data_IF_107585089887
#
_entry.id   IF_107585089887
#
_cell.length_a   1.000
_cell.length_b   1.000
_cell.length_c   1.000
_cell.angle_alpha   90.00
_cell.angle_beta   90.00
_cell.angle_gamma   90.00
#
_symmetry.space_group_name_H-M   'P 1'
#
loop_
_entity.id
_entity.type
_entity.pdbx_description
1 polymer ?
#
# COMPACT_ATOMS: atom_id res chain seq x y z
N UNK A 1 -4.38 47.29 17.46
CA UNK A 1 -4.93 45.42 17.73
C UNK A 1 -3.49 45.26 16.11
N UNK A 2 -2.36 44.32 16.77
CA UNK A 2 -1.32 43.85 15.93
C UNK A 2 -1.98 42.38 15.39
N UNK A 3 -1.71 42.87 14.28
CA UNK A 3 -1.75 41.16 13.60
C UNK A 3 -1.07 40.23 13.66
N UNK A 4 -0.57 39.51 15.02
CA UNK A 4 0.19 38.22 15.28
C UNK A 4 0.23 37.69 13.73
N UNK A 5 1.33 37.71 13.05
CA UNK A 5 1.81 36.75 11.69
C UNK A 5 2.44 35.97 12.38
N UNK A 6 1.44 35.10 12.32
CA UNK A 6 1.59 33.57 12.89
C UNK A 6 2.75 32.82 11.95
N UNK A 7 4.20 32.80 12.84
CA UNK A 7 5.36 32.29 11.49
C UNK A 7 4.47 30.98 11.28
N UNK A 8 3.94 30.75 9.97
CA UNK A 8 3.87 29.16 9.29
C UNK A 8 5.51 28.33 9.87
N UNK A 9 5.14 27.52 10.78
CA UNK A 9 6.27 26.51 10.86
C UNK A 9 6.22 26.08 9.64
N UNK A 10 7.70 25.80 8.77
CA UNK A 10 8.03 25.29 8.18
C UNK A 10 7.40 23.20 7.43
N UNK A 11 6.30 23.28 6.93
CA UNK A 11 5.48 22.50 6.45
C UNK A 11 5.99 20.79 6.38
N UNK A 12 7.24 21.10 5.44
CA UNK A 12 8.38 20.34 4.99
C UNK A 12 8.25 18.79 5.38
N UNK A 13 8.78 19.36 6.53
CA UNK A 13 9.41 17.98 7.73
C UNK A 13 8.40 16.96 7.72
N UNK A 14 7.05 16.93 8.11
CA UNK A 14 6.21 16.22 7.93
C UNK A 14 6.01 15.26 6.60
N UNK A 15 6.45 16.05 5.21
CA UNK A 15 6.21 15.28 4.03
C UNK A 15 7.76 14.33 3.66
N UNK A 16 8.21 15.20 4.37
CA UNK A 16 10.46 14.34 4.27
C UNK A 16 9.75 13.41 4.92
N UNK A 17 9.76 13.25 5.99
CA UNK A 17 9.49 12.21 7.23
C UNK A 17 8.23 11.00 6.84
N UNK A 18 6.91 11.44 6.00
CA UNK A 18 6.38 10.44 5.52
C UNK A 18 6.53 9.24 4.31
N UNK A 19 7.36 10.43 3.51
CA UNK A 19 8.20 9.95 2.01
C UNK A 19 9.19 8.85 2.79
N UNK A 20 9.94 9.38 3.46
CA UNK A 20 11.31 8.29 4.50
C UNK A 20 10.58 7.10 4.55
N UNK A 21 9.91 7.01 5.58
CA UNK A 21 9.37 6.36 6.43
C UNK A 21 9.03 5.26 5.34
N UNK A 22 7.97 5.55 4.42
CA UNK A 22 7.43 4.55 3.00
C UNK A 22 8.77 4.03 2.64
N UNK A 23 9.42 4.70 2.33
CA UNK A 23 10.79 4.16 1.75
C UNK A 23 11.67 3.31 2.44
N UNK A 24 11.88 3.42 3.55
CA UNK A 24 12.45 2.68 4.75
C UNK A 24 11.74 1.70 5.09
N UNK A 25 10.39 1.86 5.15
CA UNK A 25 9.71 0.33 5.20
C UNK A 25 9.70 -1.21 4.07
N UNK A 26 9.83 -0.13 2.67
CA UNK A 26 9.74 -0.57 1.25
C UNK A 26 11.26 -1.35 1.10
N UNK A 27 12.18 -0.90 1.93
CA UNK A 27 13.89 -1.36 1.81
C UNK A 27 13.54 -2.18 2.77
N UNK A 28 13.07 -2.47 3.80
CA UNK A 28 12.94 -3.48 4.74
C UNK A 28 12.26 -4.72 4.76
N UNK A 29 11.12 -4.75 3.94
CA UNK A 29 10.34 -5.47 3.14
C UNK A 29 11.22 -6.04 2.23
N UNK A 30 11.52 -5.43 1.56
CA UNK A 30 12.97 -6.25 0.30
C UNK A 30 13.74 -7.04 1.06
N UNK A 31 14.69 -6.05 1.67
CA UNK A 31 15.71 -6.99 2.58
C UNK A 31 15.51 -8.34 3.23
N UNK A 32 14.23 -8.42 3.91
CA UNK A 32 14.24 -9.29 4.74
C UNK A 32 13.42 -10.17 3.72
N UNK A 33 11.90 -10.03 3.52
CA UNK A 33 11.47 -10.65 2.37
C UNK A 33 11.64 -11.89 1.79
N UNK A 34 12.26 -10.94 0.85
CA UNK A 34 13.37 -11.05 -0.71
C UNK A 34 14.73 -11.41 -0.46
N UNK A 35 15.62 -11.02 0.53
CA UNK A 35 17.00 -11.14 -0.18
C UNK A 35 17.30 -12.05 1.33
N UNK A 36 16.88 -11.91 2.21
CA UNK A 36 17.24 -12.87 4.05
C UNK A 36 16.69 -14.57 3.41
N UNK A 37 16.89 -15.48 3.91
CA UNK A 37 16.39 -16.50 3.60
C UNK A 37 15.49 -16.86 4.57
N UNK A 38 15.43 -16.56 6.04
CA UNK A 38 14.21 -16.80 6.80
C UNK A 38 12.87 -16.06 6.64
N UNK A 39 13.25 -14.81 6.65
CA UNK A 39 12.10 -14.22 5.53
C UNK A 39 11.62 -14.29 4.58
N UNK A 40 12.59 -14.84 3.31
CA UNK A 40 11.54 -15.41 1.87
C UNK A 40 10.85 -16.67 2.23
N UNK A 41 11.68 -17.41 3.19
CA UNK A 41 10.98 -18.87 3.44
C UNK A 41 9.51 -18.32 4.74
N UNK A 42 9.45 -17.36 5.10
CA UNK A 42 8.27 -16.97 5.83
C UNK A 42 6.81 -16.71 4.89
N UNK A 43 7.51 -15.91 3.78
CA UNK A 43 6.91 -15.30 3.22
C UNK A 43 6.22 -16.16 1.83
N UNK A 44 7.15 -17.35 1.61
CA UNK A 44 6.65 -18.78 0.88
C UNK A 44 5.91 -19.37 1.44
N UNK A 45 5.96 -19.76 2.61
CA UNK A 45 5.04 -20.31 3.51
C UNK A 45 3.54 -19.72 3.82
N UNK A 46 3.93 -18.00 3.80
CA UNK A 46 2.61 -17.42 3.99
C UNK A 46 1.48 -17.78 2.33
N UNK A 47 2.46 -17.33 1.82
CA UNK A 47 2.11 -17.74 -0.29
C UNK A 47 1.61 -19.10 -0.37
N UNK A 48 1.97 -20.22 0.30
CA UNK A 48 1.65 -21.57 -0.01
C UNK A 48 0.89 -22.11 0.82
N UNK A 49 0.71 -21.76 1.92
CA UNK A 49 -0.73 -21.88 2.51
C UNK A 49 -2.05 -21.64 1.56
N UNK A 50 -2.06 -20.43 1.21
CA UNK A 50 -2.78 -20.48 0.71
C UNK A 50 -3.41 -20.64 -0.75
N UNK A 51 -2.28 -21.18 -1.58
CA UNK A 51 -2.39 -21.82 -2.71
C UNK A 51 -2.79 -23.08 -2.56
N UNK A 52 -2.76 -23.54 -1.03
CA UNK A 52 -3.10 -24.93 -1.21
C UNK A 52 -4.18 -24.88 -0.86
N UNK A 53 -4.86 -24.34 -0.02
CA UNK A 53 -6.52 -24.09 0.30
C UNK A 53 -7.39 -23.72 -0.84
N UNK A 54 -6.92 -22.74 -1.53
CA UNK A 54 -7.50 -21.98 -2.75
C UNK A 54 -6.98 -22.52 -3.89
N UNK A 55 -6.77 -23.13 -4.33
CA UNK A 55 -6.10 -23.84 -5.48
C UNK A 55 -6.28 -22.78 -6.80
N UNK A 56 -5.55 -22.59 -7.58
CA UNK A 56 -5.47 -21.69 -8.81
C UNK A 56 -5.82 -21.91 -9.88
N UNK A 57 -6.19 -23.34 -10.20
CA UNK A 57 -6.63 -24.18 -11.11
C UNK A 57 -8.25 -24.41 -11.09
N UNK A 58 -8.64 -23.81 -10.17
CA UNK A 58 -10.07 -23.87 -10.19
C UNK A 58 -10.46 -22.37 -11.73
N UNK A 59 -10.54 -23.08 -12.81
CA UNK A 59 -10.37 -22.17 -13.72
C UNK A 59 -12.29 -21.18 -13.82
N UNK A 60 -12.96 -21.92 -13.01
CA UNK A 60 -14.22 -21.34 -12.65
C UNK A 60 -14.40 -20.02 -11.50
N UNK A 61 -13.18 -19.83 -11.01
CA UNK A 61 -13.30 -19.15 -9.90
C UNK A 61 -13.55 -17.57 -10.26
N UNK A 62 -14.76 -17.09 -9.89
CA UNK A 62 -15.04 -15.89 -10.38
C UNK A 62 -14.15 -14.58 -9.35
N UNK A 63 -13.87 -14.66 -8.29
CA UNK A 63 -12.25 -13.85 -7.44
C UNK A 63 -11.32 -14.14 -8.69
N UNK A 64 -11.08 -14.56 -9.23
CA UNK A 64 -9.95 -14.92 -9.97
C UNK A 64 -9.88 -13.91 -11.14
N UNK A 65 -11.09 -13.90 -12.00
CA UNK A 65 -11.76 -13.49 -13.06
C UNK A 65 -11.59 -11.83 -12.51
N UNK A 66 -12.22 -11.61 -11.38
CA UNK A 66 -11.81 -10.17 -11.20
C UNK A 66 -10.73 -10.00 -10.61
N UNK A 67 -10.14 -10.54 -9.97
CA UNK A 67 -8.15 -10.06 -9.95
C UNK A 67 -7.88 -9.61 -11.04
N UNK A 68 -7.74 -10.68 -12.35
CA UNK A 68 -7.69 -10.61 -13.60
C UNK A 68 -7.75 -9.40 -14.26
N UNK A 69 -8.92 -8.69 -14.09
CA UNK A 69 -9.37 -7.47 -14.22
C UNK A 69 -9.66 -6.34 -13.21
N UNK A 70 -8.66 -6.55 -12.28
CA UNK A 70 -8.61 -5.72 -11.22
C UNK A 70 -8.04 -4.38 -11.45
N UNK A 71 -6.83 -4.31 -12.45
CA UNK A 71 -6.23 -2.78 -12.69
C UNK A 71 -7.09 -2.14 -13.52
N UNK A 72 -7.81 -2.91 -14.38
CA UNK A 72 -8.10 -2.11 -15.50
C UNK A 72 -9.55 -1.90 -14.82
N UNK A 73 -10.22 -2.28 -14.05
CA UNK A 73 -11.83 -2.02 -12.96
C UNK A 73 -11.22 -0.87 -11.92
N UNK A 74 -10.49 -0.89 -11.74
CA UNK A 74 -9.88 0.08 -10.71
C UNK A 74 -9.74 1.37 -11.36
N UNK A 75 -8.95 1.05 -12.42
CA UNK A 75 -8.25 2.10 -13.28
C UNK A 75 -9.72 3.34 -13.94
N UNK A 76 -10.61 2.14 -14.74
CA UNK A 76 -11.98 2.70 -14.80
C UNK A 76 -12.60 3.69 -14.13
N UNK A 77 -12.74 2.66 -12.37
CA UNK A 77 -13.48 3.89 -11.41
C UNK A 77 -12.88 5.49 -11.83
N UNK A 78 -11.16 4.53 -10.74
CA UNK A 78 -10.54 6.14 -11.01
C UNK A 78 -10.80 7.15 -12.24
N UNK A 79 -10.72 6.27 -13.26
CA UNK A 79 -10.94 7.53 -14.25
C UNK A 79 -12.08 8.29 -14.65
N UNK A 80 -13.19 7.68 -14.44
CA UNK A 80 -14.47 8.08 -14.42
C UNK A 80 -14.30 9.03 -12.87
N UNK A 81 -14.22 8.75 -11.87
CA UNK A 81 -13.81 9.55 -10.62
C UNK A 81 -13.40 10.66 -10.60
N UNK A 82 -11.63 10.83 -11.56
CA UNK A 82 -10.98 11.75 -11.45
C UNK A 82 -12.14 12.81 -12.88
N UNK A 83 -12.56 12.19 -14.15
CA UNK A 83 -13.16 13.12 -14.69
C UNK A 83 -14.22 13.87 -14.17
N UNK A 84 -15.24 13.08 -13.86
CA UNK A 84 -16.35 14.20 -12.86
C UNK A 84 -16.08 15.33 -11.60
N UNK A 85 -14.87 14.80 -10.97
CA UNK A 85 -14.23 15.92 -10.80
C UNK A 85 -13.10 16.92 -11.40
N UNK A 86 -12.31 17.14 -12.41
CA UNK A 86 -12.15 17.46 -12.86
C UNK A 86 -13.30 18.63 -13.78
N UNK A 87 -13.86 17.92 -14.36
CA UNK A 87 -15.84 18.77 -14.92
C UNK A 87 -16.30 19.39 -13.70
N UNK A 88 -16.12 19.08 -12.54
CA UNK A 88 -17.33 19.57 -11.16
C UNK A 88 -16.06 20.98 -11.16
N UNK A 89 -14.83 20.74 -10.72
CA UNK A 89 -13.64 21.54 -9.56
C UNK A 89 -13.18 22.38 -10.60
N UNK A 90 -13.07 22.08 -11.96
CA UNK A 90 -12.16 22.94 -12.97
C UNK A 90 -10.34 22.45 -12.29
N UNK A 91 -10.24 21.94 -11.93
CA UNK A 91 -9.03 21.84 -10.97
C UNK A 91 -7.96 21.07 -11.84
N UNK A 92 -7.37 21.54 -13.38
CA UNK A 92 -6.58 20.51 -14.17
C UNK A 92 -5.28 20.45 -13.68
N UNK A 93 -4.62 21.21 -13.01
CA UNK A 93 -3.40 20.88 -12.28
C UNK A 93 -3.29 19.64 -11.20
N UNK A 94 -4.62 19.75 -10.32
CA UNK A 94 -4.58 18.45 -9.56
C UNK A 94 -4.55 17.02 -9.99
N UNK A 95 -5.64 17.09 -11.25
CA UNK A 95 -5.74 15.74 -11.87
C UNK A 95 -4.55 15.49 -12.63
N UNK A 96 -3.52 16.58 -13.60
CA UNK A 96 -2.08 16.16 -13.81
C UNK A 96 -1.23 15.31 -12.89
N UNK A 97 -1.32 16.16 -11.85
CA UNK A 97 0.07 15.67 -10.71
C UNK A 97 -0.73 14.03 -10.53
N UNK A 98 -2.04 14.37 -9.80
CA UNK A 98 -2.54 12.72 -9.07
C UNK A 98 -2.13 11.55 -10.35
N UNK A 99 -2.34 11.78 -11.68
CA UNK A 99 -2.28 10.65 -12.90
C UNK A 99 -0.77 10.82 -12.62
N UNK A 100 0.17 11.47 -13.05
CA UNK A 100 1.36 11.67 -12.89
C UNK A 100 2.10 10.65 -11.90
N UNK A 101 1.43 10.75 -10.97
CA UNK A 101 1.83 10.27 -9.57
C UNK A 101 1.17 8.72 -9.32
N UNK A 102 0.32 8.52 -10.11
CA UNK A 102 -0.53 6.74 -10.16
C UNK A 102 0.31 5.76 -11.30
N UNK A 103 0.63 6.47 -12.49
CA UNK A 103 1.96 6.59 -13.39
C UNK A 103 2.95 6.40 -13.12
N UNK A 104 3.68 6.92 -12.09
CA UNK A 104 4.95 6.92 -11.80
C UNK A 104 5.22 5.81 -10.61
N UNK A 105 4.00 5.69 -9.74
CA UNK A 105 4.00 4.28 -9.18
C UNK A 105 4.06 2.85 -9.33
N UNK A 106 3.12 2.65 -10.91
CA UNK A 106 3.33 1.80 -11.57
C UNK A 106 4.52 1.54 -12.17
N UNK A 107 4.72 2.34 -13.04
CA UNK A 107 6.45 2.64 -13.95
C UNK A 107 7.18 1.93 -12.70
N UNK A 108 7.01 2.68 -11.89
CA UNK A 108 8.02 2.29 -10.54
C UNK A 108 8.54 0.90 -10.10
N UNK A 109 6.97 0.45 -9.59
CA UNK A 109 6.55 -1.11 -9.34
C UNK A 109 7.48 -2.14 -10.73
N UNK A 110 7.09 -1.42 -12.21
CA UNK A 110 7.41 -2.75 -13.21
C UNK A 110 8.94 -2.24 -13.32
N UNK A 111 9.51 -1.42 -12.93
CA UNK A 111 10.87 -1.33 -13.45
C UNK A 111 11.95 -1.90 -12.00
N UNK A 112 10.96 -1.87 -11.18
CA UNK A 112 11.46 -2.56 -9.86
C UNK A 112 11.32 -4.13 -9.87
N UNK A 113 10.49 -4.51 -10.52
CA UNK A 113 10.35 -5.96 -10.74
C UNK A 113 11.08 -6.50 -11.77
N UNK A 114 11.14 -6.03 -12.83
CA UNK A 114 11.52 -6.61 -13.88
C UNK A 114 13.44 -6.13 -13.97
N UNK A 115 13.25 -5.21 -13.49
CA UNK A 115 14.89 -4.64 -13.73
C UNK A 115 15.87 -4.36 -12.71
N UNK A 116 15.35 -4.22 -11.58
CA UNK A 116 16.06 -3.87 -10.91
C UNK A 116 16.08 -4.52 -9.40
N UNK A 117 15.46 -5.39 -8.90
CA UNK A 117 15.37 -5.64 -7.83
C UNK A 117 15.21 -7.29 -8.36
N UNK A 118 16.53 -8.38 -7.66
CA UNK A 118 16.54 -9.88 -7.72
C UNK A 118 16.25 -10.40 -6.44
N UNK A 119 15.42 -11.20 -6.85
CA UNK A 119 15.14 -12.40 -5.80
C UNK A 119 15.64 -13.77 -5.74
N UNK A 120 16.73 -14.06 -5.09
CA UNK A 120 17.92 -15.45 -4.74
C UNK A 120 16.59 -16.52 -4.65
N UNK A 121 17.57 -17.27 -5.20
CA UNK A 121 16.15 -18.48 -5.28
C UNK A 121 17.57 -19.70 -4.28
N UNK A 122 16.55 -19.91 -2.75
CA UNK A 122 16.72 -20.66 -1.46
C UNK A 122 16.27 -21.88 -2.10
N UNK A 123 15.85 -22.58 -2.97
CA UNK A 123 15.23 -23.79 -3.66
C UNK A 123 13.87 -23.80 -2.50
N UNK A 124 12.97 -23.47 -2.30
CA UNK A 124 11.40 -23.29 -2.05
C UNK A 124 10.40 -23.12 -2.87
N UNK A 125 10.85 -23.04 -3.94
CA UNK A 125 9.61 -23.62 -5.68
C UNK A 125 9.54 -22.44 -6.08
N UNK A 126 10.18 -21.48 -5.69
CA UNK A 126 9.90 -19.89 -6.11
C UNK A 126 10.03 -19.89 -7.71
N UNK A 127 8.55 -19.63 -8.35
CA UNK A 127 8.55 -18.85 -9.68
C UNK A 127 9.26 -17.55 -9.91
N UNK A 128 10.38 -17.31 -9.42
CA UNK A 128 11.04 -15.75 -10.40
C UNK A 128 10.77 -14.62 -9.13
N UNK A 129 10.55 -13.68 -9.63
CA UNK A 129 10.58 -12.83 -8.70
C UNK A 129 9.30 -11.94 -9.47
N UNK A 130 8.67 -11.79 -8.14
CA UNK A 130 7.10 -11.46 -8.00
C UNK A 130 7.16 -10.06 -7.40
N UNK A 131 8.03 -9.53 -6.56
CA UNK A 131 7.90 -8.10 -5.65
C UNK A 131 8.54 -7.18 -7.01
N UNK A 132 8.02 -5.93 -6.41
CA UNK A 132 6.17 -5.83 -5.96
C UNK A 132 5.17 -6.16 -6.78
N UNK A 133 4.19 -6.33 -5.75
CA UNK A 133 3.01 -6.25 -6.41
C UNK A 133 2.10 -5.68 -7.90
N UNK A 134 2.09 -5.40 -8.48
CA UNK A 134 1.60 -4.65 -10.08
C UNK A 134 -0.04 -4.70 -9.67
N UNK A 135 -0.72 -5.63 -9.50
CA UNK A 135 -2.07 -5.50 -9.21
C UNK A 135 -2.42 -4.74 -7.72
N UNK A 136 -1.78 -5.20 -6.61
CA UNK A 136 -1.68 -4.00 -5.36
C UNK A 136 -1.46 -2.56 -5.58
N UNK A 137 -0.17 -2.05 -6.74
CA UNK A 137 -0.15 -1.12 -6.64
C UNK A 137 -0.72 -0.06 -7.62
N UNK A 138 -1.68 -0.81 -8.55
CA UNK A 138 -2.37 -0.40 -9.27
C UNK A 138 -3.95 -0.13 -8.38
N UNK A 139 -4.35 -1.24 -7.51
CA UNK A 139 -5.11 -0.74 -6.66
C UNK A 139 -5.08 0.42 -5.93
N UNK A 140 -4.04 0.86 -4.64
CA UNK A 140 -3.70 1.62 -4.27
C UNK A 140 -3.59 3.08 -4.90
N UNK A 141 -2.78 3.09 -6.05
CA UNK A 141 -2.41 4.20 -6.70
C UNK A 141 -3.95 4.98 -7.36
N UNK A 142 -4.94 3.89 -8.10
CA UNK A 142 -6.15 4.73 -8.08
C UNK A 142 -6.67 4.98 -7.34
N UNK A 143 -6.68 4.97 -5.66
CA UNK A 143 -7.50 5.15 -4.80
C UNK A 143 -6.79 6.20 -4.25
N UNK A 144 -5.45 6.21 -4.48
CA UNK A 144 -4.66 7.72 -3.82
C UNK A 144 -5.20 8.87 -4.67
N UNK A 145 -5.05 8.34 -6.25
CA UNK A 145 -5.09 9.19 -7.08
C UNK A 145 -6.70 9.62 -6.50
N UNK A 146 -8.11 8.78 -6.58
CA UNK A 146 -9.07 9.67 -6.16
C UNK A 146 -9.70 10.14 -4.66
N UNK A 147 -8.34 10.06 -3.53
CA UNK A 147 -8.35 10.72 -2.51
C UNK A 147 -7.86 12.52 -2.93
N UNK A 148 -6.19 12.38 -3.79
CA UNK A 148 -6.03 13.35 -3.95
C UNK A 148 -6.77 14.45 -4.68
N UNK A 149 -7.79 13.86 -5.48
CA UNK A 149 -8.60 14.87 -6.18
C UNK A 149 -9.57 14.74 -5.62
N UNK A 150 -10.13 14.28 -4.38
CA UNK A 150 -11.66 14.72 -3.55
C UNK A 150 -11.37 16.21 -2.78
N UNK A 151 -12.56 16.77 -2.90
CA UNK A 151 -12.57 17.90 -1.90
C UNK A 151 -12.44 17.69 -0.26
N UNK A 152 -12.13 18.13 0.73
CA UNK A 152 -11.97 18.19 1.81
C UNK A 152 -13.33 17.25 2.72
N UNK A 153 -14.92 17.54 1.98
CA UNK A 153 -15.61 16.96 2.67
C UNK A 153 -15.60 15.64 2.52
N UNK A 154 -15.16 14.70 1.37
CA UNK A 154 -15.64 13.37 0.82
C UNK A 154 -14.27 12.70 1.34
N UNK A 155 -13.27 13.25 1.52
CA UNK A 155 -12.22 12.56 1.89
C UNK A 155 -12.09 11.54 3.10
N UNK A 156 -12.92 11.67 4.25
CA UNK A 156 -13.03 10.99 4.97
C UNK A 156 -13.49 9.55 4.65
N UNK A 157 -14.61 9.32 3.88
CA UNK A 157 -15.67 8.85 3.05
C UNK A 157 -14.69 7.80 2.31
N UNK A 158 -14.37 8.84 1.11
CA UNK A 158 -13.32 8.13 0.14
C UNK A 158 -11.88 7.18 0.58
N UNK A 159 -11.29 8.22 1.71
CA UNK A 159 -10.15 7.21 2.19
C UNK A 159 -10.47 6.27 3.11
N UNK A 160 -12.10 5.71 3.59
CA UNK A 160 -12.29 4.41 4.13
C UNK A 160 -13.04 4.02 2.91
N UNK A 161 -13.89 4.00 2.23
CA UNK A 161 -14.44 3.06 1.24
C UNK A 161 -13.21 2.35 0.35
N UNK A 162 -12.34 3.05 -0.09
CA UNK A 162 -11.47 3.63 -1.59
C UNK A 162 -10.52 1.84 -0.38
N UNK A 163 -9.89 2.90 0.74
CA UNK A 163 -8.93 2.00 1.54
C UNK A 163 -9.33 0.46 1.94
N UNK A 164 -10.27 0.40 2.25
CA UNK A 164 -11.20 -0.92 2.15
C UNK A 164 -10.93 -1.58 1.14
N UNK A 165 -11.83 -0.84 -0.26
CA UNK A 165 -11.27 -1.63 -1.54
C UNK A 165 -10.22 -2.38 -1.70
N UNK A 166 -8.70 -1.64 -1.62
CA UNK A 166 -7.65 -2.10 -2.18
C UNK A 166 -6.99 -3.01 -1.25
N UNK A 167 -7.22 -2.68 0.49
CA UNK A 167 -7.17 -4.25 1.09
C UNK A 167 -7.59 -5.20 0.96
N UNK A 168 -9.16 -5.25 0.50
CA UNK A 168 -9.65 -6.49 0.50
C UNK A 168 -9.26 -6.99 -1.00
N UNK A 169 -9.04 -5.88 -2.45
CA UNK A 169 -8.52 -6.58 -3.40
C UNK A 169 -6.67 -7.26 -3.16
N UNK A 170 -5.84 -6.96 -2.44
CA UNK A 170 -4.53 -7.14 -1.76
C UNK A 170 -4.75 -8.56 -0.90
N UNK A 171 -5.55 -8.49 -0.33
CA UNK A 171 -5.96 -9.92 0.36
C UNK A 171 -6.30 -10.88 -0.02
N UNK A 172 -7.32 -10.50 -1.25
CA UNK A 172 -7.88 -11.17 -2.25
C UNK A 172 -6.29 -11.92 -3.22
N UNK A 173 -5.64 -11.07 -3.29
CA UNK A 173 -4.56 -11.61 -4.50
C UNK A 173 -3.47 -12.36 -4.00
N UNK A 174 -3.78 -12.14 -2.17
CA UNK A 174 -2.66 -13.19 -1.21
C UNK A 174 -3.44 -14.78 -1.57
N UNK A 175 -5.21 -14.76 -0.91
CA UNK A 175 -5.65 -16.03 -0.55
C UNK A 175 -5.90 -16.95 -2.09
N UNK A 176 -6.12 -16.33 -3.16
CA UNK A 176 -6.20 -16.50 -4.70
C UNK A 176 -4.46 -17.15 -4.53
N UNK A 177 -3.75 -16.68 -4.29
CA UNK A 177 -2.65 -17.60 -4.57
C UNK A 177 -1.78 -16.59 -5.65
N UNK A 178 -2.11 -15.74 -6.27
CA UNK A 178 -1.01 -14.73 -6.77
C UNK A 178 0.33 -14.02 -6.73
N UNK A 179 -0.32 -13.43 -5.32
CA UNK A 179 1.12 -12.91 -4.69
C UNK A 179 1.41 -13.18 -3.30
N UNK A 180 2.71 -12.84 -2.72
CA UNK A 180 3.19 -13.73 -2.01
C UNK A 180 2.55 -11.92 -0.87
N UNK A 181 3.06 -12.49 0.74
CA UNK A 181 2.20 -10.86 1.51
C UNK A 181 2.76 -9.92 0.97
N UNK A 182 4.63 -9.84 1.04
CA UNK A 182 5.65 -8.72 1.20
C UNK A 182 5.36 -8.41 -0.48
N UNK A 183 5.29 -8.88 -1.18
CA UNK A 183 5.16 -8.41 -2.75
C UNK A 183 3.53 -7.42 -2.84
N UNK A 184 2.29 -7.86 -1.57
CA UNK A 184 1.43 -7.23 -1.55
C UNK A 184 1.63 -6.16 -0.70
N UNK A 185 1.95 -5.88 0.40
CA UNK A 185 3.00 -4.85 1.30
C UNK A 185 3.56 -3.94 0.53
N UNK A 186 4.46 -4.30 -0.25
CA UNK A 186 5.07 -3.10 -0.78
C UNK A 186 4.42 -2.94 -2.44
N UNK A 187 3.53 -2.91 -3.05
CA UNK A 187 2.81 -2.62 -3.81
C UNK A 187 1.87 -1.01 -2.92
N UNK A 188 1.31 -1.67 -1.86
CA UNK A 188 0.88 -0.45 -1.05
C UNK A 188 1.74 0.53 -0.67
N UNK A 189 3.02 -0.02 0.04
CA UNK A 189 3.69 1.41 -0.01
C UNK A 189 4.74 2.33 -1.10
N UNK A 190 4.65 1.27 -2.56
CA UNK A 190 5.14 1.97 -3.44
C UNK A 190 4.32 3.22 -4.18
N UNK A 191 2.79 2.65 -4.37
CA UNK A 191 1.65 3.61 -4.16
C UNK A 191 1.37 4.85 -3.36
N UNK A 192 1.43 4.53 -2.17
CA UNK A 192 1.52 5.54 -0.73
C UNK A 192 2.60 6.58 -1.23
N UNK A 193 3.95 6.34 -1.03
CA UNK A 193 5.63 7.23 -1.73
C UNK A 193 4.83 8.02 -2.70
N UNK A 194 4.88 7.73 -3.76
CA UNK A 194 4.15 8.49 -4.89
C UNK A 194 3.30 9.96 -4.57
N UNK A 195 1.87 9.23 -3.70
CA UNK A 195 0.72 9.73 -3.56
C UNK A 195 1.35 10.90 -2.28
N UNK A 196 2.51 11.05 -1.57
CA UNK A 196 2.60 11.51 -0.46
C UNK A 196 3.28 12.65 -1.00
N UNK A 197 4.22 12.35 -2.02
CA UNK A 197 5.06 12.89 -3.03
C UNK A 197 4.46 14.15 -3.48
N UNK A 198 3.41 13.36 -4.53
CA UNK A 198 2.44 14.45 -4.95
C UNK A 198 1.39 15.22 -4.48
N UNK A 199 1.55 15.12 -2.80
CA UNK A 199 0.69 15.86 -2.01
C UNK A 199 1.43 16.83 -1.43
N UNK A 200 2.90 16.56 -1.24
CA UNK A 200 3.80 17.72 -0.86
C UNK A 200 4.19 18.62 -2.43
N UNK A 201 4.45 18.09 -3.51
CA UNK A 201 4.30 19.13 -4.46
C UNK A 201 2.97 20.13 -4.69
N UNK A 202 1.52 19.52 -4.59
CA UNK A 202 0.10 20.14 -4.67
C UNK A 202 0.47 20.87 -3.48
N UNK A 203 0.58 20.84 -2.20
CA UNK A 203 0.75 21.45 -0.94
C UNK A 203 1.54 22.92 -1.46
N UNK A 204 2.47 22.92 -1.95
CA UNK A 204 3.25 23.97 -2.79
C UNK A 204 2.67 24.77 -3.49
N UNK A 205 1.97 24.38 -4.37
CA UNK A 205 1.41 24.86 -5.54
C UNK A 205 -0.02 25.54 -5.51
N UNK A 206 -0.64 24.27 -4.59
CA UNK A 206 -2.23 24.62 -4.70
C UNK A 206 -2.53 24.03 -3.30
N UNK A 207 -2.86 24.92 -2.02
CA UNK A 207 -3.02 24.12 -0.73
C UNK A 207 -4.25 23.02 -0.95
N UNK A 208 -4.07 21.94 -0.29
CA UNK A 208 -5.07 20.92 -0.74
C UNK A 208 -6.30 20.66 0.92
N UNK A 209 -5.79 21.86 1.71
CA UNK A 209 -6.90 21.92 2.91
C UNK A 209 -7.77 23.02 3.05
N UNK A 210 -8.64 21.92 3.24
CA UNK A 210 -9.59 22.91 4.25
C UNK A 210 -9.73 22.25 5.54
N UNK A 211 -9.91 22.87 6.89
CA UNK A 211 -9.51 22.10 8.48
C UNK A 211 -9.86 20.83 8.49
N UNK A 212 -9.31 20.02 9.10
CA UNK A 212 -10.14 19.04 9.46
C UNK A 212 -9.59 18.49 11.28
N UNK A 213 -10.38 18.02 11.76
CA UNK A 213 -10.34 17.87 13.13
C UNK A 213 -9.16 17.03 13.27
N UNK A 214 -8.07 17.32 14.36
CA UNK A 214 -7.26 16.17 14.69
C UNK A 214 -7.68 15.50 15.17
N UNK A 215 -7.97 14.00 14.37
CA UNK A 215 -8.21 12.84 15.50
C UNK A 215 -7.29 12.35 16.14
N UNK A 216 -6.99 11.62 17.43
CA UNK A 216 -6.48 11.06 17.92
C UNK A 216 -6.01 9.65 17.49
N UNK A 217 -7.64 9.09 17.36
CA UNK A 217 -7.70 7.89 16.73
C UNK A 217 -6.25 7.46 15.65
N UNK A 218 -6.47 8.24 14.71
CA UNK A 218 -5.81 8.25 13.18
C UNK A 218 -4.07 7.91 13.77
N UNK A 219 -3.92 8.50 14.92
CA UNK A 219 -2.02 8.56 15.46
C UNK A 219 -2.09 7.06 15.70
N UNK A 220 -2.99 6.73 16.68
CA UNK A 220 -3.19 5.37 17.48
C UNK A 220 -3.25 4.47 16.84
N UNK A 221 -3.95 4.76 15.66
CA UNK A 221 -3.98 3.60 15.11
C UNK A 221 -2.67 3.42 13.71
N UNK A 222 -2.34 4.17 13.26
CA UNK A 222 -0.81 4.27 12.61
C UNK A 222 0.22 3.78 13.31
N UNK A 223 0.50 3.87 14.59
CA UNK A 223 1.25 3.50 15.68
C UNK A 223 1.17 1.97 16.00
N UNK A 224 -0.09 1.65 15.97
CA UNK A 224 -0.28 0.51 16.28
C UNK A 224 -0.22 -0.25 15.41
N UNK A 225 -0.35 -0.08 13.91
CA UNK A 225 -0.15 -0.88 12.42
C UNK A 225 1.50 -0.37 12.58
N UNK A 226 2.15 -0.03 12.96
CA UNK A 226 3.99 0.09 12.60
C UNK A 226 4.53 -0.99 13.67
N UNK A 227 3.41 -1.41 15.01
CA UNK A 227 4.06 -2.17 15.78
C UNK A 227 3.21 -3.61 15.25
N UNK A 228 2.60 -3.75 14.73
CA UNK A 228 1.94 -4.67 14.47
C UNK A 228 2.86 -5.52 13.29
N UNK A 229 3.61 -4.56 11.87
CA UNK A 229 4.32 -4.64 11.06
C UNK A 229 5.20 -5.34 11.19
N UNK A 230 5.77 -4.67 12.84
CA UNK A 230 7.39 -5.01 13.56
C UNK A 230 7.41 -6.42 13.72
N UNK A 231 6.05 -6.68 14.58
CA UNK A 231 5.30 -7.72 15.40
C UNK A 231 5.46 -8.88 13.94
N UNK A 232 5.05 -9.16 12.84
CA UNK A 232 5.12 -9.30 11.68
C UNK A 232 6.69 -10.02 11.88
N UNK A 233 7.59 -9.33 11.21
CA UNK A 233 9.10 -9.64 11.08
C UNK A 233 9.66 -10.18 11.93
N UNK A 234 9.16 -9.64 13.45
CA UNK A 234 9.91 -10.43 14.50
C UNK A 234 9.49 -12.07 14.64
N UNK A 235 8.06 -12.40 14.34
CA UNK A 235 7.33 -14.01 14.43
C UNK A 235 7.84 -14.65 13.55
N UNK A 236 7.86 -14.11 11.74
CA UNK A 236 8.31 -14.49 10.87
C UNK A 236 9.63 -14.74 10.81
N UNK A 237 10.81 -14.10 11.77
CA UNK A 237 12.29 -14.71 11.89
C UNK A 237 12.18 -15.51 13.26
N UNK A 238 11.42 -15.64 14.04
CA UNK A 238 11.35 -16.33 15.44
C UNK A 238 10.79 -17.36 15.38
N UNK A 239 9.64 -17.41 14.54
CA UNK A 239 9.18 -18.91 14.53
C UNK A 239 9.66 -19.89 13.44
N UNK A 240 9.65 -21.46 13.64
CA UNK A 240 9.85 -22.24 13.13
C UNK A 240 10.33 -22.33 11.69
N UNK A 241 11.63 -22.83 10.87
CA UNK A 241 11.79 -22.46 9.81
C UNK A 241 11.93 -24.20 9.05
N UNK A 242 11.38 -25.43 9.09
CA UNK A 242 11.34 -26.67 8.54
C UNK A 242 11.13 -27.00 7.52
N UNK A 243 11.56 -28.03 6.91
CA UNK A 243 11.88 -28.31 5.07
C UNK A 243 10.61 -27.50 4.69
N UNK A 244 10.31 -26.71 3.95
CA UNK A 244 9.46 -25.95 3.03
C UNK A 244 8.40 -27.32 2.52
N UNK A 245 8.74 -28.36 2.70
CA UNK A 245 7.62 -29.23 2.11
C UNK A 245 7.04 -30.12 3.31
N UNK A 246 7.86 -29.93 4.57
CA UNK A 246 7.10 -31.14 5.87
C UNK A 246 6.93 -29.69 6.40
N UNK A 247 5.95 -28.56 6.42
CA UNK A 247 5.71 -27.84 7.46
C UNK A 247 4.13 -28.09 8.24
N UNK A 248 4.28 -28.17 9.48
CA UNK A 248 3.01 -28.74 10.42
C UNK A 248 1.83 -27.90 10.26
N UNK A 249 0.64 -28.85 10.12
CA UNK A 249 -0.39 -27.84 9.97
C UNK A 249 -0.66 -26.74 11.11
N UNK A 250 -0.54 -26.15 12.13
CA UNK A 250 -0.46 -25.12 13.29
C UNK A 250 0.62 -24.17 12.95
N UNK A 251 1.60 -24.48 11.79
CA UNK A 251 2.58 -23.56 11.38
C UNK A 251 2.28 -22.96 10.48
N UNK A 252 1.53 -23.65 9.20
CA UNK A 252 0.58 -23.54 8.23
C UNK A 252 0.08 -22.38 8.66
N UNK A 253 -1.36 -22.72 9.46
CA UNK A 253 -2.25 -21.46 9.59
C UNK A 253 -1.68 -20.36 10.23
N UNK A 254 -0.42 -20.22 11.00
CA UNK A 254 0.30 -19.33 11.81
C UNK A 254 0.43 -18.36 10.63
N UNK A 255 1.51 -18.85 9.69
CA UNK A 255 1.85 -18.23 8.54
C UNK A 255 1.03 -17.74 7.82
N UNK A 256 -0.25 -17.97 7.05
CA UNK A 256 -1.14 -18.00 6.55
C UNK A 256 -1.95 -16.70 7.21
N UNK A 257 -2.13 -16.31 8.60
CA UNK A 257 -3.01 -14.91 9.94
C UNK A 257 -1.79 -14.13 9.51
N UNK A 258 -0.50 -14.37 9.68
CA UNK A 258 0.56 -13.75 9.61
C UNK A 258 0.27 -12.88 8.09
N UNK A 259 0.54 -13.29 7.02
CA UNK A 259 0.72 -12.97 5.90
C UNK A 259 -0.64 -11.87 5.67
N UNK A 260 -2.32 -12.12 6.37
CA UNK A 260 -3.15 -10.94 6.13
C UNK A 260 -2.94 -10.03 6.91
N UNK A 261 -2.35 -10.29 8.31
CA UNK A 261 -2.13 -9.25 9.22
C UNK A 261 -0.90 -8.44 8.71
N UNK A 262 0.11 -8.83 8.24
CA UNK A 262 0.94 -8.20 7.12
C UNK A 262 0.27 -7.18 5.90
N UNK A 263 -0.25 -7.66 5.29
CA UNK A 263 -1.02 -6.61 4.16
C UNK A 263 -1.93 -5.80 4.20
N UNK A 264 -2.63 -6.05 5.72
CA UNK A 264 -3.47 -5.11 6.36
C UNK A 264 -2.80 -4.29 7.32
N UNK A 265 -1.57 -4.30 7.99
CA UNK A 265 -0.93 -3.72 8.26
C UNK A 265 -0.08 -2.58 7.27
N UNK A 266 0.28 -2.92 6.29
CA UNK A 266 0.83 -2.40 5.47
C UNK A 266 0.21 -1.09 4.74
N UNK A 267 -1.26 -1.36 4.43
CA UNK A 267 -2.18 -0.81 4.23
C UNK A 267 -2.98 0.19 4.41
N UNK A 268 -2.70 -0.17 5.69
CA UNK A 268 -3.24 0.80 6.94
C UNK A 268 -2.22 1.74 7.34
N UNK A 269 -0.81 1.62 7.14
CA UNK A 269 0.46 2.60 7.11
C UNK A 269 0.60 3.41 6.05
N UNK A 270 0.15 2.71 4.70
CA UNK A 270 0.28 3.47 3.81
C UNK A 270 -1.44 4.57 3.56
N UNK A 271 -2.05 4.06 3.68
CA UNK A 271 -3.27 5.37 4.11
C UNK A 271 -3.04 6.05 4.89
N UNK A 272 -2.94 5.59 6.86
CA UNK A 272 -2.65 7.03 7.64
C UNK A 272 -1.64 7.72 6.95
N UNK A 273 -0.54 7.43 6.59
CA UNK A 273 0.44 8.09 6.38
C UNK A 273 0.25 9.30 5.15
N UNK A 274 -0.82 8.75 4.12
CA UNK A 274 -1.21 9.73 2.65
C UNK A 274 -2.14 10.63 3.71
N UNK A 275 -2.75 9.86 4.53
CA UNK A 275 -4.03 11.36 5.38
C UNK A 275 -3.21 11.93 6.01
N UNK A 276 -2.09 11.65 6.66
CA UNK A 276 -1.14 12.60 7.76
C UNK A 276 -0.60 13.76 7.07
N UNK A 277 -0.18 13.49 5.65
CA UNK A 277 0.46 14.51 5.17
C UNK A 277 -0.66 15.27 4.04
N UNK A 278 -1.66 14.86 4.03
CA UNK A 278 -2.86 15.91 3.03
C UNK A 278 -3.46 16.36 3.73
N UNK A 279 -4.44 16.04 5.49
CA UNK A 279 -4.70 16.63 6.24
C UNK A 279 -3.64 17.90 7.22
N UNK A 280 -3.48 18.81 6.62
CA UNK A 280 -2.72 19.97 7.20
C UNK A 280 -3.67 20.12 8.67
N UNK A 281 -3.00 21.00 9.69
CA UNK A 281 -3.52 21.08 11.09
C UNK A 281 -4.64 22.27 10.98
N UNK A 282 -5.28 22.16 11.87
CA UNK A 282 -6.75 22.97 11.84
C UNK A 282 -5.66 24.45 12.16
N UNK A 283 -6.56 25.43 12.01
CA UNK A 283 -5.56 26.81 12.44
C UNK A 283 -6.62 27.20 13.64
N UNK A 284 -5.30 26.65 14.73
CA UNK A 284 -5.71 27.78 16.21
C UNK A 284 -6.05 29.27 16.16
#
# INVERSE_FOLDING_TARGET
MSRHSATLKPRHVQWWSGGLLLLALFIVEYVFFVQMRAGQWADQVGFTVWSQWWPSTNSGNPVRQFLDFLPLICGAIATVFLLYRVIRDRRFLRAVIAVAAAGAAMATTQILKHLILIRPDFNFGTSGNSFPSGHTTAAAAAMGLMYLVSPPTLRPVVQLVAWVFATAAGVATLVCGWHRPSDIAAGFLVAAFWMVLASAVLQRIQPLSGEVSKTSWSRSLGVLSLVVWVLVLLLSYLLPHPHIQKVPQELLLAYAVLGIVHVVAASLISGLALRSVVIGPARI
#
